data_IF_538526670137
#
_entry.id   IF_538526670137
#
_cell.length_a   1.000
_cell.length_b   1.000
_cell.length_c   1.000
_cell.angle_alpha   90.00
_cell.angle_beta   90.00
_cell.angle_gamma   90.00
#
_symmetry.space_group_name_H-M   'P 1'
#
loop_
_entity.id
_entity.type
_entity.pdbx_description
1 polymer ?
#
# COMPACT_ATOMS: atom_id res chain seq x y z
N UNK A 1 16.37 20.07 -1.85
CA UNK A 1 15.18 20.05 -1.98
C UNK A 1 14.99 18.38 -1.64
N UNK A 2 14.27 17.71 -0.42
CA UNK A 2 13.87 16.72 0.37
C UNK A 2 13.42 15.53 -0.42
N UNK A 3 14.07 14.32 -1.14
CA UNK A 3 13.37 13.47 -1.27
C UNK A 3 12.16 12.65 -0.44
N UNK A 4 10.73 13.55 -1.04
CA UNK A 4 9.83 12.55 0.10
C UNK A 4 9.68 11.45 -0.38
N UNK A 5 10.11 10.56 -1.19
CA UNK A 5 9.76 9.44 -1.27
C UNK A 5 10.85 8.64 -0.52
N UNK A 6 12.10 8.86 -0.87
CA UNK A 6 12.99 8.08 0.44
C UNK A 6 12.52 8.15 1.91
N UNK A 7 12.63 9.65 2.05
CA UNK A 7 11.91 10.14 3.77
C UNK A 7 10.90 9.18 3.65
N UNK A 8 9.82 8.78 3.28
CA UNK A 8 8.62 7.67 3.29
C UNK A 8 9.01 6.86 3.41
N UNK A 9 10.06 5.55 2.53
CA UNK A 9 10.51 4.41 2.72
C UNK A 9 11.58 4.02 3.49
N UNK A 10 12.19 5.21 4.11
CA UNK A 10 12.78 5.07 5.60
C UNK A 10 12.34 5.31 6.77
N UNK A 11 10.80 5.48 6.74
CA UNK A 11 9.71 5.26 8.12
C UNK A 11 9.35 4.40 7.63
N UNK A 12 9.05 3.58 6.70
CA UNK A 12 8.01 2.25 6.73
C UNK A 12 8.89 0.93 6.89
N UNK A 13 10.40 1.48 6.79
CA UNK A 13 10.94 0.21 6.57
C UNK A 13 11.47 -0.67 8.35
N UNK A 14 11.07 0.20 9.45
CA UNK A 14 11.32 0.00 11.02
C UNK A 14 10.12 -1.55 10.87
N UNK A 15 8.31 -0.60 10.48
CA UNK A 15 6.90 -1.48 11.09
C UNK A 15 7.68 -3.08 9.80
N UNK A 16 7.87 -2.38 8.52
CA UNK A 16 7.88 -3.61 7.55
C UNK A 16 9.15 -4.80 7.85
N UNK A 17 9.69 -4.61 8.79
CA UNK A 17 11.14 -5.38 9.20
C UNK A 17 10.28 -6.20 10.00
N UNK A 18 9.91 -5.90 11.86
CA UNK A 18 9.06 -5.99 12.27
C UNK A 18 7.79 -7.15 11.69
N UNK A 19 6.78 -6.76 10.63
CA UNK A 19 5.99 -7.69 10.33
C UNK A 19 6.44 -8.99 9.54
N UNK A 20 7.58 -8.80 9.02
CA UNK A 20 8.18 -10.03 8.07
C UNK A 20 8.76 -10.85 9.11
N UNK A 21 9.80 -9.94 10.87
CA UNK A 21 10.43 -11.36 11.26
C UNK A 21 9.27 -11.96 12.28
N UNK A 22 7.48 -11.06 12.67
CA UNK A 22 6.66 -12.11 13.00
C UNK A 22 5.87 -12.77 11.84
N UNK A 23 6.52 -13.15 10.61
CA UNK A 23 5.46 -13.60 9.02
C UNK A 23 4.01 -13.10 9.46
N UNK A 24 3.41 -12.21 9.68
CA UNK A 24 1.87 -11.82 9.68
C UNK A 24 2.11 -11.03 8.34
N UNK A 25 0.69 -11.52 7.42
CA UNK A 25 -0.08 -11.12 6.59
C UNK A 25 -0.10 -9.55 6.70
N UNK A 26 0.10 -8.93 5.66
CA UNK A 26 0.48 -7.38 5.68
C UNK A 26 -0.71 -6.69 4.68
N UNK A 27 -1.47 -5.87 5.07
CA UNK A 27 -2.05 -4.78 4.40
C UNK A 27 -1.03 -3.38 3.86
N UNK A 28 -0.62 -3.72 2.25
CA UNK A 28 0.01 -2.54 2.15
C UNK A 28 -0.50 -1.35 1.77
N UNK A 29 -0.97 -0.29 1.85
CA UNK A 29 -1.43 0.94 1.45
C UNK A 29 -0.44 1.90 0.68
N UNK A 30 -0.34 2.12 -0.65
CA UNK A 30 0.16 2.94 -1.22
C UNK A 30 -0.78 4.39 -1.47
N UNK A 31 -0.53 5.26 -1.12
CA UNK A 31 -1.01 6.97 -1.67
C UNK A 31 -0.06 7.41 -2.74
N UNK A 32 -1.05 8.07 -3.63
CA UNK A 32 -0.88 8.87 -4.57
C UNK A 32 -1.27 10.26 -4.34
N UNK A 33 -1.36 11.30 -5.03
CA UNK A 33 -1.93 12.80 -5.39
C UNK A 33 -3.65 12.43 -5.40
N UNK A 34 -3.53 11.33 -6.54
CA UNK A 34 -5.06 11.50 -7.32
C UNK A 34 -5.52 10.07 -7.05
N UNK A 35 -4.73 8.93 -6.20
CA UNK A 35 -5.41 7.48 -6.03
C UNK A 35 -4.74 6.67 -4.88
N UNK A 36 -5.42 5.81 -4.26
CA UNK A 36 -4.91 4.86 -3.23
C UNK A 36 -5.21 3.65 -3.79
N UNK A 37 -3.93 2.78 -3.49
CA UNK A 37 -4.17 1.85 -3.58
C UNK A 37 -3.78 0.59 -2.38
N UNK A 38 -4.14 -0.50 -1.98
CA UNK A 38 -4.37 -1.79 -1.26
C UNK A 38 -3.87 -2.61 -1.70
N UNK A 39 -2.77 -3.24 -0.96
CA UNK A 39 -2.26 -4.58 -0.95
C UNK A 39 -2.91 -5.92 0.06
N UNK A 40 -3.05 -6.89 0.09
CA UNK A 40 -3.22 -7.87 0.57
C UNK A 40 -2.16 -8.85 0.48
N UNK A 41 -0.79 -8.69 1.28
CA UNK A 41 0.76 -9.45 1.11
C UNK A 41 0.69 -10.93 2.04
N UNK A 42 1.22 -11.82 1.82
CA UNK A 42 1.00 -12.96 2.25
C UNK A 42 2.57 -13.16 3.24
N UNK A 43 2.50 -13.69 4.44
CA UNK A 43 3.48 -13.96 5.21
C UNK A 43 5.11 -14.00 5.06
N UNK A 44 4.91 -14.65 3.68
CA UNK A 44 6.49 -15.07 2.64
C UNK A 44 7.17 -13.84 2.15
N UNK A 45 6.18 -12.95 1.99
CA UNK A 45 6.12 -11.25 0.94
C UNK A 45 6.51 -11.76 -0.05
N UNK A 46 6.37 -12.60 -1.02
CA UNK A 46 6.30 -12.38 -2.18
C UNK A 46 5.06 -12.87 -3.26
N UNK A 47 3.95 -13.12 -2.64
CA UNK A 47 2.49 -13.72 -2.78
C UNK A 47 1.65 -12.27 -2.36
N UNK A 48 1.11 -11.88 -3.19
CA UNK A 48 -0.58 -10.70 -3.40
C UNK A 48 -1.57 -11.47 -3.37
N UNK A 49 -2.39 -12.04 -2.11
CA UNK A 49 -3.27 -12.47 -1.94
C UNK A 49 -5.04 -11.58 -2.47
N UNK A 50 -4.82 -10.47 -1.93
CA UNK A 50 -5.72 -9.89 -2.79
C UNK A 50 -5.22 -8.21 -3.17
N UNK A 51 -6.09 -7.27 -3.89
CA UNK A 51 -5.76 -6.14 -4.11
C UNK A 51 -6.97 -5.38 -4.30
N UNK A 52 -7.15 -4.33 -4.08
CA UNK A 52 -8.03 -3.39 -4.53
C UNK A 52 -7.48 -1.66 -4.79
N UNK A 53 -7.89 -0.98 -5.69
CA UNK A 53 -7.64 0.20 -5.74
C UNK A 53 -8.53 1.28 -5.97
N UNK A 54 -8.35 2.25 -6.49
CA UNK A 54 -9.70 3.74 -6.94
C UNK A 54 -9.46 3.22 -8.42
N UNK A 55 -8.33 2.89 -9.19
CA UNK A 55 -8.73 2.86 -10.36
C UNK A 55 -9.59 1.86 -10.99
N UNK A 56 -9.60 0.71 -10.39
CA UNK A 56 -10.76 -0.95 -10.12
C UNK A 56 -12.12 0.24 -11.20
N UNK A 57 -12.43 -0.33 -12.43
CA UNK A 57 -13.64 0.64 -12.85
C UNK A 57 -15.09 0.08 -11.33
N UNK A 58 -15.12 -0.48 -10.94
CA UNK A 58 -16.43 -0.79 -10.35
C UNK A 58 -15.96 0.89 -9.04
N UNK A 59 -15.07 0.59 -8.15
CA UNK A 59 -14.48 0.96 -7.30
C UNK A 59 -14.58 2.82 -7.83
N UNK A 60 -14.06 3.47 -9.05
CA UNK A 60 -14.45 4.26 -9.87
C UNK A 60 -16.02 5.02 -9.87
N UNK A 61 -16.81 4.16 -10.16
CA UNK A 61 -17.95 4.46 -10.59
C UNK A 61 -18.67 5.13 -9.22
N UNK A 62 -18.41 4.18 -8.02
CA UNK A 62 -18.38 4.69 -6.65
C UNK A 62 -18.20 6.03 -6.01
N UNK A 63 -17.11 6.40 -6.45
CA UNK A 63 -16.36 7.37 -5.81
C UNK A 63 -16.32 8.45 -6.73
N UNK A 64 -16.29 9.97 -5.85
CA UNK A 64 -16.18 11.14 -6.37
C UNK A 64 -15.01 11.64 -6.68
N UNK A 65 -13.84 11.43 -6.19
CA UNK A 65 -12.46 11.35 -6.35
C UNK A 65 -11.85 10.04 -5.88
N UNK A 66 -10.69 9.67 -6.44
CA UNK A 66 -9.64 8.47 -6.12
C UNK A 66 -8.94 8.67 -5.15
N UNK A 67 -8.58 10.55 -4.86
CA UNK A 67 -7.15 10.26 -3.75
C UNK A 67 -7.80 11.05 -2.37
N UNK A 68 -8.71 11.32 -2.16
CA UNK A 68 -9.58 11.69 -1.11
C UNK A 68 -10.16 10.85 -0.03
#
# INVERSE_FOLDING_TARGET
MIDKKQARLRRARKTRAKIAELKSVRLSVHRSNCHIYAQVISACGSKVLAAASSLEPEVRKTLPNGGD
#
